data_IF_153860364490
#
_entry.id   IF_153860364490
#
_cell.length_a   1.000
_cell.length_b   1.000
_cell.length_c   1.000
_cell.angle_alpha   90.00
_cell.angle_beta   90.00
_cell.angle_gamma   90.00
#
_symmetry.space_group_name_H-M   'P 1'
#
loop_
_entity.id
_entity.type
_entity.pdbx_description
1 polymer ?
#
# COMPACT_ATOMS: atom_id res chain seq x y z
N UNK A 1 -6.05 -8.91 -27.97
CA UNK A 1 -6.40 -8.21 -26.95
C UNK A 1 -5.67 -7.71 -25.44
N UNK A 2 -4.61 -8.63 -24.93
CA UNK A 2 -3.91 -8.25 -24.00
C UNK A 2 -2.95 -6.64 -24.60
N UNK A 3 -2.79 -6.74 -25.65
CA UNK A 3 -2.17 -5.58 -26.44
C UNK A 3 -3.04 -3.97 -26.32
N UNK A 4 -4.00 -4.21 -26.37
CA UNK A 4 -5.53 -3.05 -26.08
C UNK A 4 -5.37 -2.85 -25.01
N UNK A 5 -5.18 -3.31 -23.88
CA UNK A 5 -5.60 -3.23 -22.78
C UNK A 5 -4.54 -2.47 -21.75
N UNK A 6 -3.02 -2.92 -22.57
CA UNK A 6 -1.96 -2.32 -21.96
C UNK A 6 -1.60 -0.74 -23.15
N UNK A 7 -2.82 -0.56 -23.56
CA UNK A 7 -2.59 0.76 -24.23
C UNK A 7 -1.87 0.76 -25.29
N UNK A 8 -1.82 -0.47 -26.04
CA UNK A 8 -1.34 -0.58 -27.75
C UNK A 8 -1.81 -1.10 -28.34
N UNK A 9 -2.02 -0.03 -29.62
CA UNK A 9 -2.71 0.67 -30.94
C UNK A 9 -3.61 0.44 -30.91
N UNK A 10 -4.14 1.24 -29.88
CA UNK A 10 -5.67 2.29 -29.32
C UNK A 10 -5.83 2.93 -30.34
N UNK A 11 -5.24 3.73 -31.65
CA UNK A 11 -5.64 4.44 -32.79
C UNK A 11 -6.36 3.94 -33.51
N UNK A 12 -6.40 2.32 -33.74
CA UNK A 12 -7.70 1.74 -34.54
C UNK A 12 -8.22 1.37 -34.29
N UNK A 13 -8.88 1.74 -32.56
CA UNK A 13 -10.20 1.25 -31.97
C UNK A 13 -11.44 2.12 -32.03
N UNK A 14 -12.80 1.35 -32.44
CA UNK A 14 -13.77 2.30 -32.51
C UNK A 14 -13.78 3.19 -31.07
N UNK A 15 -15.08 4.00 -31.07
CA UNK A 15 -15.39 4.58 -29.98
C UNK A 15 -15.90 3.63 -29.12
N UNK A 16 -16.98 2.47 -29.31
CA UNK A 16 -17.34 1.76 -28.71
C UNK A 16 -16.30 0.93 -28.00
N UNK A 17 -15.23 0.11 -28.42
CA UNK A 17 -14.00 -0.77 -28.03
C UNK A 17 -13.25 -0.28 -26.88
N UNK A 18 -13.24 1.17 -27.49
CA UNK A 18 -12.50 1.95 -26.20
C UNK A 18 -12.93 2.55 -24.84
N UNK A 19 -14.68 2.75 -24.72
CA UNK A 19 -15.35 2.78 -23.80
C UNK A 19 -15.72 1.49 -23.21
N UNK A 20 -15.39 0.11 -23.72
CA UNK A 20 -15.94 -1.33 -23.43
C UNK A 20 -13.94 -1.40 -22.49
N UNK A 21 -13.00 -1.40 -23.07
CA UNK A 21 -11.49 -0.95 -22.91
C UNK A 21 -11.93 -0.67 -21.34
N UNK A 22 -12.01 0.65 -21.73
CA UNK A 22 -11.95 1.62 -20.37
C UNK A 22 -12.75 0.74 -19.05
N UNK A 23 -13.94 0.23 -19.16
CA UNK A 23 -14.88 0.05 -18.70
C UNK A 23 -14.69 -1.68 -17.99
N UNK A 24 -13.63 -2.32 -18.55
CA UNK A 24 -13.16 -3.37 -18.18
C UNK A 24 -12.02 -3.14 -17.02
N UNK A 25 -10.86 -2.14 -17.70
CA UNK A 25 -9.59 -1.61 -16.87
C UNK A 25 -10.60 -1.32 -15.22
N UNK A 26 -11.74 -0.19 -15.58
CA UNK A 26 -11.39 0.55 -14.24
C UNK A 26 -12.32 -0.54 -13.45
N UNK A 27 -13.16 -1.48 -13.48
CA UNK A 27 -13.86 -2.87 -12.90
C UNK A 27 -12.39 -3.67 -12.67
N UNK A 28 -12.01 -3.89 -12.98
CA UNK A 28 -10.60 -4.82 -12.57
C UNK A 28 -9.60 -4.40 -12.02
N UNK A 29 -9.16 -2.90 -11.67
CA UNK A 29 -8.39 -2.37 -10.97
C UNK A 29 -9.08 -2.06 -9.82
N UNK A 30 -10.32 -1.86 -9.60
CA UNK A 30 -11.26 -1.53 -8.44
C UNK A 30 -11.15 -2.83 -8.07
N UNK A 31 -11.35 -3.90 -7.98
CA UNK A 31 -11.44 -5.05 -7.72
C UNK A 31 -9.91 -5.08 -6.91
N UNK A 32 -8.96 -5.35 -8.15
CA UNK A 32 -7.78 -5.42 -7.61
C UNK A 32 -7.33 -4.60 -6.41
N UNK A 33 -7.42 -3.34 -6.46
CA UNK A 33 -7.29 -2.51 -5.35
C UNK A 33 -7.61 -2.45 -4.08
N UNK A 34 -9.15 -2.88 -4.31
CA UNK A 34 -9.84 -4.00 -2.99
C UNK A 34 -9.33 -4.90 -2.02
N UNK A 35 -8.54 -5.89 -2.95
CA UNK A 35 -8.70 -7.20 -2.54
C UNK A 35 -6.79 -6.98 -1.97
N UNK A 36 -5.92 -6.08 -2.62
CA UNK A 36 -4.75 -5.80 -1.98
C UNK A 36 -4.76 -4.89 -1.06
N UNK A 37 -5.24 -3.99 -0.88
CA UNK A 37 -6.07 -3.74 0.60
C UNK A 37 -6.47 -4.32 1.59
N UNK A 38 -7.56 -5.39 1.52
CA UNK A 38 -8.08 -5.64 2.03
C UNK A 38 -6.95 -6.77 2.96
N UNK A 39 -5.97 -7.76 2.00
CA UNK A 39 -5.10 -8.63 1.99
C UNK A 39 -4.03 -8.04 3.13
N UNK A 40 -3.23 -6.83 2.98
CA UNK A 40 -2.74 -5.86 3.90
C UNK A 40 -3.07 -5.71 4.95
N UNK A 41 -4.47 -5.17 5.07
CA UNK A 41 -5.14 -4.48 6.53
C UNK A 41 -5.03 -6.03 7.35
N UNK A 42 -5.26 -7.48 6.83
CA UNK A 42 -5.31 -8.72 7.55
C UNK A 42 -3.91 -8.43 7.86
N UNK A 43 -3.07 -8.91 6.97
CA UNK A 43 -1.60 -8.83 7.74
C UNK A 43 -1.12 -8.03 8.64
N UNK A 44 -1.52 -6.44 8.73
CA UNK A 44 -1.24 -5.66 9.11
C UNK A 44 -1.88 -6.44 10.76
N UNK A 45 -2.81 -6.54 10.96
CA UNK A 45 -3.91 -7.05 11.84
C UNK A 45 -3.33 -7.97 13.07
N UNK A 46 -2.96 -9.36 11.72
CA UNK A 46 -2.14 -10.39 12.30
C UNK A 46 -0.96 -10.14 12.63
N UNK A 47 -0.03 -9.06 12.95
CA UNK A 47 1.42 -9.06 13.06
C UNK A 47 1.37 -8.08 14.62
N UNK A 48 0.16 -7.19 14.78
CA UNK A 48 0.04 -6.71 15.57
C UNK A 48 -0.40 -7.34 16.70
N UNK A 49 -1.56 -8.68 16.83
CA UNK A 49 -1.94 -9.34 17.67
C UNK A 49 -0.66 -10.15 18.08
N UNK A 50 0.32 -10.36 17.34
CA UNK A 50 2.06 -11.57 17.14
C UNK A 50 2.55 -10.44 18.24
N UNK A 51 2.50 -9.14 18.10
CA UNK A 51 3.48 -8.27 18.55
C UNK A 51 2.98 -8.39 20.10
N UNK A 52 1.49 -8.14 20.29
CA UNK A 52 1.08 -7.95 21.30
C UNK A 52 1.44 -9.75 22.26
N UNK A 53 1.15 -10.41 22.10
CA UNK A 53 1.45 -11.56 22.24
C UNK A 53 2.46 -11.71 22.72
N UNK A 54 3.69 -11.74 22.04
CA UNK A 54 5.35 -11.48 22.34
C UNK A 54 5.75 -10.55 23.49
N UNK A 55 4.92 -9.17 23.77
CA UNK A 55 5.46 -8.21 24.30
C UNK A 55 4.55 -8.94 25.72
N UNK A 56 3.19 -9.70 26.04
CA UNK A 56 3.22 -10.38 26.95
C UNK A 56 3.56 -11.56 27.46
N UNK A 57 4.10 -12.03 26.74
CA UNK A 57 5.25 -12.82 26.81
C UNK A 57 6.35 -12.63 27.47
N UNK A 58 7.24 -11.47 26.83
CA UNK A 58 7.92 -11.22 27.36
C UNK A 58 8.14 -10.57 28.79
N UNK A 59 6.91 -9.58 28.66
CA UNK A 59 6.55 -9.33 30.57
C UNK A 59 6.64 -10.64 31.28
N UNK A 60 6.19 -11.33 31.22
CA UNK A 60 6.00 -12.76 32.06
C UNK A 60 7.12 -13.25 32.12
N UNK A 61 8.07 -13.80 31.40
CA UNK A 61 9.60 -13.93 31.39
C UNK A 61 10.21 -13.34 32.34
N UNK A 62 10.18 -11.69 31.95
CA UNK A 62 10.53 -10.85 32.42
C UNK A 62 10.58 -11.32 34.34
N UNK A 63 9.55 -11.04 34.21
CA UNK A 63 9.07 -11.33 35.70
C UNK A 63 9.76 -12.35 36.61
N UNK A 64 9.72 -13.35 35.81
CA UNK A 64 9.78 -14.80 36.23
C UNK A 64 11.59 -14.63 36.16
N UNK A 65 12.30 -14.03 35.31
CA UNK A 65 13.68 -13.73 35.47
C UNK A 65 14.52 -12.89 36.19
N UNK A 66 13.78 -12.38 37.31
CA UNK A 66 14.00 -11.44 38.35
C UNK A 66 14.41 -10.18 37.73
N UNK A 67 13.61 -9.37 36.96
CA UNK A 67 13.35 -7.78 36.56
C UNK A 67 14.77 -7.43 35.75
N UNK A 68 15.36 -7.82 34.80
CA UNK A 68 15.96 -7.91 34.12
C UNK A 68 15.05 -7.49 32.77
N UNK A 69 14.25 -6.59 32.36
CA UNK A 69 14.07 -6.20 31.07
C UNK A 69 15.31 -5.70 30.08
N UNK A 70 15.37 -6.56 29.02
CA UNK A 70 16.35 -5.79 27.97
C UNK A 70 15.71 -4.60 27.32
N UNK A 71 16.95 -3.52 27.98
CA UNK A 71 16.87 -2.30 27.91
C UNK A 71 16.23 -1.61 26.55
N UNK A 72 16.00 -2.32 25.74
CA UNK A 72 16.39 -2.38 23.98
C UNK A 72 15.17 -2.81 23.30
N UNK A 73 14.11 -3.09 23.31
CA UNK A 73 12.63 -2.69 22.85
C UNK A 73 11.63 -1.92 23.23
N UNK A 74 11.69 -0.71 23.16
CA UNK A 74 10.49 0.10 23.37
C UNK A 74 10.31 0.55 21.89
N UNK A 75 9.90 0.02 21.08
CA UNK A 75 9.42 0.14 19.53
C UNK A 75 8.26 1.00 20.26
N UNK A 76 8.16 2.76 19.77
CA UNK A 76 7.02 3.64 19.88
C UNK A 76 5.87 3.02 19.45
N UNK A 77 4.97 2.74 20.12
CA UNK A 77 3.43 2.29 19.98
C UNK A 77 2.96 3.54 19.40
N UNK A 78 2.49 4.33 18.48
CA UNK A 78 2.63 5.55 17.68
C UNK A 78 2.09 4.98 16.05
N UNK A 79 1.12 4.44 15.90
CA UNK A 79 0.42 4.75 14.41
C UNK A 79 -0.51 5.73 14.85
N UNK A 80 -0.61 6.58 15.01
CA UNK A 80 -1.60 7.72 15.66
C UNK A 80 -2.03 8.62 14.27
N UNK A 81 -2.66 7.81 13.27
CA UNK A 81 -3.34 8.26 12.30
C UNK A 81 -4.13 9.44 12.84
N UNK A 82 -4.44 10.40 13.75
CA UNK A 82 -4.94 11.45 14.00
C UNK A 82 -3.99 12.82 14.38
N UNK A 83 -3.59 13.50 13.65
CA UNK A 83 -3.04 14.94 13.66
C UNK A 83 -3.81 15.79 12.80
N UNK A 84 -4.79 16.58 13.15
CA UNK A 84 -5.24 17.62 13.06
C UNK A 84 -4.57 18.92 13.77
N UNK A 85 -3.66 20.16 13.49
CA UNK A 85 -4.32 20.31 12.04
C UNK A 85 -2.26 21.43 11.96
N UNK A 86 -2.23 21.74 10.95
CA UNK A 86 -2.17 23.31 10.82
C UNK A 86 -1.42 23.30 8.95
N UNK A 87 -1.31 23.86 8.27
CA UNK A 87 -1.61 25.00 6.71
C UNK A 87 0.00 25.04 6.86
N UNK A 88 0.39 24.03 6.26
CA UNK A 88 1.30 24.69 5.55
C UNK A 88 2.19 23.77 4.44
N UNK A 89 2.10 24.37 3.11
CA UNK A 89 2.41 23.49 1.57
C UNK A 89 4.05 22.78 2.29
N UNK A 90 3.47 21.73 1.70
CA UNK A 90 4.51 20.92 1.07
C UNK A 90 4.09 19.82 0.32
N UNK A 91 3.81 19.89 -0.21
CA UNK A 91 3.61 18.65 -1.30
C UNK A 91 4.84 18.80 -2.14
N UNK A 92 5.49 17.37 -1.19
CA UNK A 92 6.54 16.80 -1.86
C UNK A 92 6.44 16.31 -3.29
N UNK A 93 6.84 16.83 -4.22
CA UNK A 93 6.82 16.36 -5.74
C UNK A 93 7.76 15.04 -5.31
N UNK A 94 7.24 13.89 -5.61
CA UNK A 94 7.78 12.90 -5.30
C UNK A 94 7.98 12.50 -7.28
N UNK A 95 9.61 13.31 -7.44
CA UNK A 95 10.27 12.54 -8.60
C UNK A 95 9.50 11.00 -8.91
N UNK A 96 9.17 10.85 -9.56
CA UNK A 96 8.90 9.05 -10.21
C UNK A 96 9.61 9.74 -11.28
N UNK A 97 10.38 8.09 -11.99
CA UNK A 97 11.01 8.23 -13.03
C UNK A 97 9.95 7.14 -14.04
N UNK A 98 9.13 8.03 -14.51
CA UNK A 98 8.05 7.49 -15.22
C UNK A 98 7.87 8.60 -16.54
N UNK A 99 8.47 8.17 -17.49
CA UNK A 99 9.51 9.06 -18.80
C UNK A 99 7.93 8.74 -19.50
N UNK A 100 6.63 9.27 -19.60
CA UNK A 100 5.66 8.93 -20.60
C UNK A 100 6.38 9.93 -21.95
N UNK A 101 7.61 9.22 -22.81
CA UNK A 101 8.04 9.51 -23.57
C UNK A 101 6.97 9.17 -24.94
N UNK A 102 6.89 9.66 -26.07
CA UNK A 102 6.36 8.90 -27.51
C UNK A 102 7.54 7.76 -27.54
N UNK A 103 7.10 6.61 -27.85
CA UNK A 103 8.58 5.88 -28.08
C UNK A 103 8.86 6.32 -29.50
N UNK A 104 10.32 6.29 -29.95
CA UNK A 104 11.06 6.23 -31.26
C UNK A 104 10.44 5.76 -32.20
N UNK A 105 9.64 6.03 -33.39
CA UNK A 105 9.44 5.20 -33.98
C UNK A 105 10.67 5.54 -34.88
N UNK A 106 11.50 3.66 -34.74
CA UNK A 106 12.89 3.48 -35.90
C UNK A 106 12.02 2.67 -36.75
#
# INVERSE_FOLDING_TARGET
MLRKLLGQGIGSCSMNELQEIDNQLERSLKIIRARKSQLFKDQIQRLKERERLLLEENARLSEKCGGVRPAALELPVELTGAAQLTEKDKCSRVETDLNIGIPDIG
#
